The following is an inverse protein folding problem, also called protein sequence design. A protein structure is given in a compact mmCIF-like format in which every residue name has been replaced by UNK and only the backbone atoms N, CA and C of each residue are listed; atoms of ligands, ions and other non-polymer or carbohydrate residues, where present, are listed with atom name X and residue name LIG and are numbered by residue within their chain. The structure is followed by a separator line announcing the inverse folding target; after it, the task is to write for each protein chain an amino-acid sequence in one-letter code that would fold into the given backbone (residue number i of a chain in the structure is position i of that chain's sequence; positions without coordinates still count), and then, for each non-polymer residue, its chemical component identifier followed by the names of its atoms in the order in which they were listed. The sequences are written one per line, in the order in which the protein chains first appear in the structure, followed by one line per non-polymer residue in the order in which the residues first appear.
data_IF_853197704763
#
_entry.id   IF_853197704763
#
_cell.length_a   1.000
_cell.length_b   1.000
_cell.length_c   1.000
_cell.angle_alpha   90.00
_cell.angle_beta   90.00
_cell.angle_gamma   90.00
#
_symmetry.space_group_name_H-M   'P 1'
#
loop_
_entity.id
_entity.type
_entity.pdbx_description
1 polymer ?
#
# COMPACT_ATOMS: atom_id res chain seq x y z
N UNK A 1 11.12 -21.46 -36.38
CA UNK A 1 10.55 -20.21 -35.50
C UNK A 1 9.91 -20.81 -33.97
N UNK A 2 10.51 -20.95 -33.10
CA UNK A 2 10.51 -21.52 -31.84
C UNK A 2 9.55 -19.92 -31.00
N UNK A 3 8.57 -19.88 -30.61
CA UNK A 3 7.91 -18.71 -29.43
C UNK A 3 8.41 -19.70 -28.48
N UNK A 4 9.49 -19.27 -27.48
CA UNK A 4 9.40 -19.49 -25.64
C UNK A 4 8.30 -18.59 -25.07
N UNK A 5 7.11 -19.19 -24.38
CA UNK A 5 6.43 -18.84 -23.72
C UNK A 5 6.86 -18.96 -22.44
N UNK A 6 7.50 -18.19 -21.89
CA UNK A 6 7.91 -18.01 -20.44
C UNK A 6 6.88 -17.91 -19.51
N UNK A 7 6.29 -19.09 -18.97
CA UNK A 7 5.27 -19.39 -17.57
C UNK A 7 5.59 -18.22 -16.36
N UNK A 8 5.14 -17.10 -17.10
CA UNK A 8 4.76 -16.31 -15.74
C UNK A 8 3.81 -16.89 -14.56
N UNK A 9 4.87 -17.30 -13.57
CA UNK A 9 4.16 -18.03 -12.49
C UNK A 9 3.60 -16.83 -11.47
N UNK A 10 2.15 -16.25 -10.92
CA UNK A 10 1.44 -15.57 -10.44
C UNK A 10 2.26 -16.05 -9.00
N UNK A 11 3.32 -14.54 -8.63
CA UNK A 11 3.70 -13.92 -7.45
C UNK A 11 2.73 -13.80 -6.36
N UNK A 12 3.21 -14.45 -4.85
CA UNK A 12 2.74 -14.08 -3.64
C UNK A 12 3.70 -12.69 -3.41
N UNK A 13 3.02 -11.80 -3.08
CA UNK A 13 3.68 -10.49 -2.62
C UNK A 13 2.99 -10.05 -1.35
N UNK A 14 4.00 -10.04 -0.35
CA UNK A 14 3.58 -9.73 1.44
C UNK A 14 4.08 -8.22 1.69
N UNK A 15 3.30 -7.45 2.18
CA UNK A 15 3.52 -6.08 2.56
C UNK A 15 3.27 -5.81 3.97
N UNK A 16 3.87 -5.06 4.60
CA UNK A 16 3.33 -4.99 5.92
C UNK A 16 3.12 -2.87 5.86
N UNK A 17 1.89 -2.55 6.38
CA UNK A 17 1.19 -1.54 6.07
C UNK A 17 1.01 -0.97 7.59
N UNK A 18 2.04 -0.19 7.79
CA UNK A 18 1.74 0.46 9.00
C UNK A 18 1.20 2.21 9.20
N UNK A 19 -0.21 1.75 9.52
CA UNK A 19 -1.23 3.29 9.73
C UNK A 19 -0.72 3.98 11.19
N UNK A 20 -0.38 5.29 10.72
CA UNK A 20 -0.15 6.31 11.73
C UNK A 20 -0.31 7.55 11.57
N UNK A 21 -0.25 8.59 12.79
CA UNK A 21 -1.01 9.92 12.42
C UNK A 21 0.69 10.24 12.28
N UNK A 22 0.81 11.62 11.30
CA UNK A 22 1.78 12.13 10.73
C UNK A 22 1.47 13.64 10.53
N UNK A 23 2.26 14.65 10.59
CA UNK A 23 2.02 15.95 10.67
C UNK A 23 2.74 16.17 9.48
N UNK A 24 1.73 17.14 8.83
CA UNK A 24 2.08 17.75 7.09
C UNK A 24 2.42 19.05 7.48
N UNK A 25 3.04 19.69 6.77
CA UNK A 25 2.82 21.09 6.69
C UNK A 25 2.80 21.71 4.82
N UNK A 26 1.56 22.00 4.51
CA UNK A 26 1.79 22.91 3.10
C UNK A 26 1.27 24.26 3.31
N UNK A 27 1.78 24.89 2.43
CA UNK A 27 1.16 26.53 2.40
C UNK A 27 0.84 27.40 3.73
N UNK A 28 1.93 27.19 5.14
CA UNK A 28 2.14 27.20 5.70
C UNK A 28 1.26 26.85 7.27
N UNK A 29 0.18 26.01 6.72
CA UNK A 29 -0.33 25.34 7.27
C UNK A 29 -0.36 23.69 7.86
N UNK A 30 0.02 23.72 9.12
CA UNK A 30 0.46 22.13 9.96
C UNK A 30 -0.77 21.68 10.26
N UNK A 31 -1.18 20.33 9.48
CA UNK A 31 -2.17 19.53 10.15
C UNK A 31 -1.28 17.88 9.87
N UNK A 32 -1.85 17.13 11.05
CA UNK A 32 -2.46 15.19 11.27
C UNK A 32 -3.09 14.84 10.31
N UNK A 33 -2.53 14.18 9.41
CA UNK A 33 -2.92 13.26 8.66
C UNK A 33 -2.83 11.66 9.29
N UNK A 34 -3.65 10.83 8.78
CA UNK A 34 -3.53 9.73 8.75
C UNK A 34 -3.14 8.92 7.88
N UNK A 35 -1.71 8.01 7.94
CA UNK A 35 -1.08 7.55 6.45
C UNK A 35 -0.29 6.42 6.43
N UNK A 36 0.00 5.68 5.05
CA UNK A 36 0.45 4.46 5.92
C UNK A 36 1.84 4.66 5.71
N UNK A 37 2.91 4.04 6.11
CA UNK A 37 4.14 4.19 6.24
C UNK A 37 4.74 5.28 6.23
N UNK A 38 4.09 6.17 6.57
CA UNK A 38 4.62 7.57 7.08
C UNK A 38 4.42 8.60 6.00
N UNK A 39 3.71 8.30 4.68
CA UNK A 39 4.02 9.04 3.98
C UNK A 39 3.06 9.25 3.10
N UNK A 40 2.54 10.43 2.35
CA UNK A 40 1.40 10.96 1.37
C UNK A 40 1.78 11.34 -0.06
N UNK A 41 1.40 10.75 -0.90
CA UNK A 41 1.06 9.43 -0.72
C UNK A 41 0.98 8.39 -0.22
N UNK A 42 0.74 7.20 0.12
CA UNK A 42 1.08 6.00 0.88
C UNK A 42 1.41 5.41 -0.64
N UNK A 43 2.38 4.05 -0.01
CA UNK A 43 3.32 3.11 -1.01
C UNK A 43 2.39 2.70 -2.31
N UNK A 44 3.11 2.60 -3.70
CA UNK A 44 2.12 1.59 -4.57
C UNK A 44 2.22 0.89 -4.48
N UNK A 45 1.38 -0.41 -4.35
CA UNK A 45 1.43 -1.55 -4.80
C UNK A 45 1.52 -1.73 -6.47
N UNK A 46 2.83 -2.20 -6.50
CA UNK A 46 2.74 -3.02 -8.03
C UNK A 46 2.90 -4.20 -8.53
N UNK A 47 1.76 -4.65 -9.11
CA UNK A 47 1.47 -6.53 -9.10
C UNK A 47 0.87 -6.05 -10.40
N UNK A 48 1.00 -7.50 -11.30
CA UNK A 48 0.31 -8.02 -12.57
C UNK A 48 -0.63 -8.62 -12.42
N UNK A 49 -1.59 -8.73 -13.77
CA UNK A 49 -2.65 -9.44 -13.71
C UNK A 49 -2.11 -11.42 -13.08
N UNK A 50 -3.09 -11.70 -11.73
CA UNK A 50 -2.48 -12.90 -11.64
C UNK A 50 -2.20 -12.96 -10.33
N UNK A 51 -1.58 -12.23 -9.72
CA UNK A 51 -0.59 -11.94 -8.99
C UNK A 51 -1.23 -11.77 -7.50
N UNK A 52 -1.40 -12.07 -6.81
CA UNK A 52 -1.62 -11.83 -4.99
C UNK A 52 -1.05 -11.46 -4.21
N UNK A 53 -1.74 -10.06 -3.23
CA UNK A 53 -1.44 -9.29 -2.29
C UNK A 53 -1.70 -9.61 -1.01
N UNK A 54 -0.57 -10.26 -0.24
CA UNK A 54 -1.37 -9.94 1.06
C UNK A 54 -0.51 -8.91 1.71
N UNK A 55 -1.71 -8.34 2.38
CA UNK A 55 -1.36 -6.54 3.09
C UNK A 55 -1.83 -7.41 4.97
N UNK A 56 -0.41 -7.10 5.24
CA UNK A 56 -0.35 -7.14 6.67
C UNK A 56 -0.92 -5.70 7.22
N UNK A 57 -1.84 -5.53 8.00
CA UNK A 57 -2.55 -4.09 8.63
C UNK A 57 -1.63 -3.43 9.95
N UNK A 58 -0.97 -3.09 10.13
CA UNK A 58 -0.79 -2.33 11.76
C UNK A 58 -1.32 -0.84 11.95
N UNK A 59 -2.55 -1.22 12.32
CA UNK A 59 -2.66 -0.19 13.13
C UNK A 59 -2.46 0.96 14.23
N UNK A 60 -2.09 1.45 14.14
CA UNK A 60 -1.08 2.82 14.86
C UNK A 60 -2.06 3.96 15.36
N UNK A 61 -3.08 4.10 14.64
CA UNK A 61 -3.49 5.51 14.76
C UNK A 61 -4.49 5.19 16.15
N UNK A 62 -5.27 6.34 16.47
CA UNK A 62 -6.61 6.16 17.32
C UNK A 62 -7.64 5.71 17.20
N UNK A 63 -7.70 5.45 15.72
CA UNK A 63 -9.49 5.16 15.88
C UNK A 63 -9.60 3.84 14.92
N UNK A 64 -10.63 3.52 15.08
CA UNK A 64 -10.87 2.05 14.00
C UNK A 64 -10.75 2.32 12.34
N UNK A 65 -10.44 1.43 11.59
CA UNK A 65 -10.52 1.92 10.10
C UNK A 65 -10.47 0.48 9.14
N UNK A 66 -10.97 1.06 8.07
CA UNK A 66 -11.23 -0.28 7.18
C UNK A 66 -9.78 0.30 5.75
N UNK A 67 -9.46 -0.54 5.55
CA UNK A 67 -9.05 -0.61 4.01
C UNK A 67 -9.98 -1.46 2.38
N UNK A 68 -9.77 -0.44 1.54
CA UNK A 68 -10.78 -0.70 0.86
C UNK A 68 -10.00 -0.79 -0.69
N UNK A 69 -10.01 -1.63 -1.56
CA UNK A 69 -9.35 -1.61 -3.05
C UNK A 69 -10.36 -1.53 -3.57
N UNK A 70 -10.02 -0.06 -4.52
CA UNK A 70 -10.89 0.09 -5.34
C UNK A 70 -10.36 -0.65 -6.52
N UNK A 71 -11.20 -0.63 -7.55
CA UNK A 71 -10.55 -1.52 -9.15
C UNK A 71 -10.31 -0.46 -10.09
#
# INVERSE_FOLDING_TARGET
MAMRFSSVRPEAQYLDFVVEEKVFTRLCSSKSMLVVNGSFPGPVIKVQKGDTVYVNVHNRGTSGLTMHCQR
#
